data_IF_898594306622
#
_entry.id   IF_898594306622
#
_cell.length_a   1.000
_cell.length_b   1.000
_cell.length_c   1.000
_cell.angle_alpha   90.00
_cell.angle_beta   90.00
_cell.angle_gamma   90.00
#
_symmetry.space_group_name_H-M   'P 1'
#
loop_
_entity.id
_entity.type
_entity.pdbx_description
1 polymer ?
#
# COMPACT_ATOMS: atom_id res chain seq x y z
N UNK A 1 -3.78 34.52 -43.88
CA UNK A 1 -2.51 35.08 -43.28
C UNK A 1 -2.28 34.35 -41.67
N UNK A 2 -3.25 35.17 -41.12
CA UNK A 2 -3.80 34.84 -39.66
C UNK A 2 -4.03 33.89 -38.79
N UNK A 3 -5.16 32.73 -39.60
CA UNK A 3 -5.29 31.64 -39.78
C UNK A 3 -3.92 31.11 -39.35
N UNK A 4 -3.04 30.96 -40.25
CA UNK A 4 -1.67 30.01 -39.85
C UNK A 4 -1.07 30.14 -39.06
N UNK A 5 -1.52 30.84 -38.48
CA UNK A 5 -0.24 31.43 -37.69
C UNK A 5 -0.38 31.48 -36.16
N UNK A 6 -1.76 30.80 -35.97
CA UNK A 6 -2.71 30.45 -34.82
C UNK A 6 -2.29 28.87 -34.66
N UNK A 7 -2.71 28.28 -35.44
CA UNK A 7 -2.92 27.01 -35.69
C UNK A 7 -1.03 26.06 -35.28
N UNK A 8 -0.12 27.24 -36.26
CA UNK A 8 1.04 26.79 -35.82
C UNK A 8 1.43 26.75 -34.20
N UNK A 9 0.95 27.97 -33.18
CA UNK A 9 1.19 28.20 -32.27
C UNK A 9 0.34 27.45 -31.52
N UNK A 10 -0.47 27.36 -31.37
CA UNK A 10 -1.42 26.26 -31.31
C UNK A 10 -0.26 24.83 -31.16
N UNK A 11 -0.10 24.10 -32.31
CA UNK A 11 0.66 23.19 -32.52
C UNK A 11 2.06 22.87 -31.42
N UNK A 12 2.56 24.56 -31.90
CA UNK A 12 3.90 24.34 -31.18
C UNK A 12 3.35 24.62 -28.92
N UNK A 13 2.96 25.29 -28.66
CA UNK A 13 2.82 24.97 -27.74
C UNK A 13 1.80 23.64 -27.05
N UNK A 14 1.50 22.95 -27.93
CA UNK A 14 1.09 21.42 -27.65
C UNK A 14 2.25 20.61 -27.49
N UNK A 15 2.98 20.84 -28.50
CA UNK A 15 4.23 20.12 -28.80
C UNK A 15 5.20 20.54 -26.90
N UNK A 16 5.19 21.95 -26.94
CA UNK A 16 6.35 22.41 -25.70
C UNK A 16 5.86 21.94 -24.30
N UNK A 17 3.95 21.43 -24.49
CA UNK A 17 3.46 20.63 -22.72
C UNK A 17 3.70 19.35 -23.34
N UNK A 18 3.70 18.49 -24.38
CA UNK A 18 4.03 17.48 -23.87
C UNK A 18 5.12 16.96 -24.51
N UNK A 19 6.34 17.98 -24.17
CA UNK A 19 7.83 18.04 -23.58
C UNK A 19 8.15 18.16 -22.91
N UNK A 20 6.98 18.92 -22.18
CA UNK A 20 7.75 19.53 -20.54
C UNK A 20 7.02 18.58 -19.51
N UNK A 21 5.82 17.11 -20.33
CA UNK A 21 5.85 16.35 -18.99
C UNK A 21 6.34 15.09 -18.77
N UNK A 22 7.48 15.19 -20.00
CA UNK A 22 8.96 14.30 -19.25
C UNK A 22 9.54 15.30 -18.80
N UNK A 23 10.11 14.71 -17.57
CA UNK A 23 11.02 15.16 -16.81
C UNK A 23 12.42 15.09 -17.77
N UNK A 24 12.94 16.22 -17.50
CA UNK A 24 14.81 16.29 -18.32
C UNK A 24 15.46 15.07 -17.62
N UNK A 25 15.77 14.02 -18.39
CA UNK A 25 16.50 13.22 -18.27
C UNK A 25 17.13 13.24 -16.31
N UNK A 26 16.33 12.51 -15.52
CA UNK A 26 16.55 12.31 -14.37
C UNK A 26 17.93 11.57 -14.26
N UNK A 27 18.81 11.72 -14.24
CA UNK A 27 20.24 11.16 -14.36
C UNK A 27 20.28 10.26 -13.24
N UNK A 28 21.16 9.41 -13.17
CA UNK A 28 21.28 8.36 -12.11
C UNK A 28 21.33 9.12 -10.90
N UNK A 29 20.50 8.15 -9.65
CA UNK A 29 20.31 9.48 -8.10
C UNK A 29 21.85 9.43 -7.91
N UNK A 30 22.16 10.26 -7.44
CA UNK A 30 23.53 10.31 -6.48
C UNK A 30 23.73 9.42 -5.72
N UNK A 31 25.03 8.77 -4.86
CA UNK A 31 24.86 7.58 -3.88
C UNK A 31 24.06 8.32 -3.11
N UNK A 32 24.40 8.88 -2.66
CA UNK A 32 23.97 9.57 -1.00
C UNK A 32 22.22 9.45 -1.09
N UNK A 33 21.85 9.25 -2.06
CA UNK A 33 20.47 9.40 -2.01
C UNK A 33 19.72 7.58 -2.25
N UNK A 34 21.02 6.95 -2.98
CA UNK A 34 20.49 5.78 -3.01
C UNK A 34 20.62 4.90 -1.88
N UNK A 35 21.71 5.48 -1.21
CA UNK A 35 22.13 5.40 0.54
C UNK A 35 21.25 6.17 1.49
N UNK A 36 20.19 6.80 1.01
CA UNK A 36 19.46 7.40 2.35
C UNK A 36 18.50 6.37 2.01
N UNK A 37 18.69 5.58 3.49
CA UNK A 37 18.69 3.88 3.63
C UNK A 37 18.17 4.12 4.71
N UNK A 38 16.81 4.07 5.19
CA UNK A 38 16.26 3.47 6.84
C UNK A 38 17.56 2.43 7.55
N UNK A 39 17.20 3.22 8.52
CA UNK A 39 18.52 2.46 9.49
C UNK A 39 18.35 1.09 9.53
N UNK A 40 19.23 0.10 8.52
CA UNK A 40 18.96 -1.54 8.10
C UNK A 40 20.09 -1.82 8.77
N UNK A 41 20.01 -2.93 9.59
CA UNK A 41 21.54 -3.61 9.80
C UNK A 41 21.98 -3.57 8.89
N UNK A 42 23.52 -4.20 9.14
CA UNK A 42 24.39 -4.65 8.21
C UNK A 42 24.17 -6.15 8.03
N UNK A 43 23.64 -7.03 9.04
CA UNK A 43 23.11 -8.58 9.16
C UNK A 43 22.48 -8.90 8.27
N UNK A 44 21.32 -8.05 8.43
CA UNK A 44 19.82 -8.05 7.55
C UNK A 44 20.60 -7.58 5.91
N UNK A 45 21.41 -6.99 5.42
CA UNK A 45 22.09 -6.89 4.22
C UNK A 45 22.84 -7.91 3.70
N UNK A 46 23.74 -8.21 4.68
CA UNK A 46 24.92 -9.54 4.72
C UNK A 46 23.72 -10.87 4.04
N UNK A 47 22.40 -11.23 4.72
CA UNK A 47 21.44 -12.07 4.37
C UNK A 47 20.57 -12.20 3.39
N UNK A 48 20.13 -11.18 2.98
CA UNK A 48 19.54 -10.94 1.54
C UNK A 48 20.93 -10.76 0.41
N UNK A 49 21.50 -9.69 0.48
CA UNK A 49 23.22 -10.10 0.01
C UNK A 49 23.02 -11.81 -0.62
N UNK A 50 23.02 -12.70 0.22
CA UNK A 50 23.66 -14.15 0.29
C UNK A 50 22.62 -14.73 -0.57
N UNK A 51 21.71 -14.07 -0.90
CA UNK A 51 20.29 -14.60 -1.60
C UNK A 51 20.02 -14.63 -2.89
N UNK A 52 19.65 -15.73 -4.01
CA UNK A 52 19.21 -15.84 -5.51
C UNK A 52 18.28 -14.54 -5.83
N UNK A 53 18.80 -13.13 -5.72
CA UNK A 53 17.43 -12.04 -5.65
C UNK A 53 16.47 -12.17 -7.03
N UNK A 54 17.28 -12.87 -8.23
CA UNK A 54 16.01 -12.82 -9.08
C UNK A 54 14.68 -14.08 -9.13
N UNK A 55 14.87 -15.03 -7.97
CA UNK A 55 13.85 -15.94 -7.20
C UNK A 55 13.22 -15.25 -6.16
N UNK A 56 13.36 -14.42 -5.68
CA UNK A 56 12.40 -13.55 -4.60
C UNK A 56 11.24 -13.05 -5.41
N UNK A 57 11.05 -13.33 -6.41
CA UNK A 57 9.58 -12.99 -7.31
C UNK A 57 9.17 -14.07 -6.86
N UNK A 58 9.22 -15.28 -6.90
CA UNK A 58 8.45 -16.68 -6.42
C UNK A 58 8.29 -16.52 -4.99
N UNK A 59 6.67 -16.92 -4.74
CA UNK A 59 6.27 -16.85 -3.69
C UNK A 59 6.92 -17.87 -2.64
N UNK A 60 7.21 -19.37 -3.02
CA UNK A 60 7.96 -20.36 -2.20
C UNK A 60 8.93 -19.95 -2.28
N UNK A 61 9.94 -19.29 -2.58
CA UNK A 61 11.19 -19.09 -1.96
C UNK A 61 11.52 -17.58 -1.14
N UNK A 62 10.59 -16.83 -1.87
CA UNK A 62 10.11 -15.88 -0.99
C UNK A 62 9.99 -16.19 0.30
N UNK A 63 8.75 -16.82 0.91
CA UNK A 63 8.65 -17.35 2.33
C UNK A 63 9.54 -18.35 3.00
N UNK A 64 10.16 -19.30 2.01
CA UNK A 64 11.42 -19.84 2.39
C UNK A 64 12.54 -19.21 3.33
N UNK A 65 12.92 -17.98 2.48
CA UNK A 65 14.16 -17.11 2.87
C UNK A 65 13.66 -16.51 4.15
N UNK A 66 12.23 -16.00 3.95
CA UNK A 66 12.13 -15.51 5.32
C UNK A 66 12.13 -16.58 6.46
N UNK A 67 11.80 -17.63 6.38
CA UNK A 67 11.70 -18.81 7.78
C UNK A 67 13.09 -19.15 7.39
N UNK A 68 14.04 -19.39 7.10
CA UNK A 68 15.24 -19.42 6.85
C UNK A 68 16.05 -18.20 8.05
N UNK A 69 15.46 -16.89 7.62
CA UNK A 69 16.01 -15.74 8.60
C UNK A 69 15.37 -16.08 9.73
N UNK A 70 14.10 -16.26 10.16
CA UNK A 70 13.88 -16.41 11.71
C UNK A 70 14.49 -17.11 12.71
N UNK A 71 14.77 -18.65 12.17
CA UNK A 71 15.71 -19.50 13.08
C UNK A 71 16.99 -19.33 12.74
N UNK A 72 17.44 -18.09 12.29
CA UNK A 72 18.73 -18.27 12.51
C UNK A 72 19.07 -17.08 14.10
N UNK A 73 19.77 -18.02 14.71
CA UNK A 73 20.42 -17.47 16.16
C UNK A 73 21.49 -16.60 15.85
N UNK A 74 21.84 -16.15 14.56
CA UNK A 74 22.92 -14.99 14.38
C UNK A 74 22.35 -13.50 14.30
N UNK A 75 21.15 -13.93 14.13
CA UNK A 75 20.08 -12.45 13.91
C UNK A 75 19.31 -12.19 14.90
N UNK A 76 19.36 -11.19 15.43
CA UNK A 76 18.28 -10.41 16.32
C UNK A 76 17.26 -10.21 15.63
N UNK A 77 15.83 -10.03 16.79
CA UNK A 77 14.74 -9.80 16.20
C UNK A 77 14.74 -8.13 15.62
N UNK A 78 15.57 -7.55 15.81
CA UNK A 78 15.83 -6.05 14.53
C UNK A 78 16.03 -6.73 13.74
N UNK A 79 16.78 -7.32 13.23
CA UNK A 79 17.64 -8.21 12.33
C UNK A 79 16.73 -8.46 11.49
N UNK A 80 15.62 -9.36 11.96
CA UNK A 80 14.89 -10.35 11.32
C UNK A 80 13.63 -9.18 10.62
N UNK A 81 12.97 -8.27 10.96
CA UNK A 81 11.98 -7.06 10.94
C UNK A 81 12.63 -6.62 9.75
N UNK A 82 13.87 -6.10 9.64
CA UNK A 82 15.27 -5.50 8.80
C UNK A 82 15.26 -6.22 7.41
N UNK A 83 15.42 -7.66 7.53
CA UNK A 83 15.34 -8.80 6.66
C UNK A 83 13.52 -8.64 6.11
N UNK A 84 12.72 -8.97 7.23
CA UNK A 84 11.54 -8.74 6.12
C UNK A 84 11.07 -7.30 5.40
N UNK A 85 11.75 -6.47 5.77
CA UNK A 85 11.44 -5.27 5.10
C UNK A 85 12.13 -5.36 3.67
N UNK A 86 14.00 -5.87 3.75
CA UNK A 86 14.44 -5.94 2.70
C UNK A 86 14.00 -6.96 1.71
N UNK A 87 13.47 -8.17 2.03
CA UNK A 87 12.58 -9.30 1.33
C UNK A 87 11.43 -8.54 0.41
N UNK A 88 10.50 -7.87 1.47
CA UNK A 88 9.29 -6.99 0.62
C UNK A 88 10.41 -5.76 -0.81
N UNK A 89 11.25 -5.22 0.04
CA UNK A 89 11.65 -4.06 -0.80
C UNK A 89 12.10 -4.43 -2.25
N UNK A 90 12.63 -5.84 -2.10
CA UNK A 90 13.81 -6.20 -3.72
C UNK A 90 12.69 -6.78 -4.41
N UNK A 91 11.59 -7.08 -4.45
CA UNK A 91 10.34 -7.58 -5.31
C UNK A 91 9.19 -6.57 -5.43
N UNK A 92 9.43 -5.53 -4.92
CA UNK A 92 9.19 -4.01 -5.04
C UNK A 92 7.65 -3.98 -4.24
N UNK A 93 7.44 -5.01 -2.95
CA UNK A 93 6.26 -4.97 -1.75
C UNK A 93 6.11 -4.26 -0.95
N UNK A 94 7.48 -3.45 -0.59
CA UNK A 94 7.45 -2.71 0.61
C UNK A 94 7.06 -1.17 0.58
N UNK A 95 5.99 -0.59 1.21
CA UNK A 95 5.29 0.76 1.10
C UNK A 95 6.34 1.63 1.49
N UNK A 96 6.52 2.87 0.96
CA UNK A 96 7.05 3.82 1.48
C UNK A 96 6.83 5.21 0.86
N UNK A 97 5.29 5.50 1.00
CA UNK A 97 4.27 6.16 0.51
C UNK A 97 4.10 6.08 -1.48
N UNK A 98 4.43 5.25 -1.40
CA UNK A 98 4.12 4.29 -3.38
C UNK A 98 3.79 3.11 -3.38
N UNK A 99 3.07 2.64 -4.02
CA UNK A 99 2.34 0.93 -4.35
C UNK A 99 2.60 0.66 -5.98
N UNK A 100 3.34 0.04 -6.36
CA UNK A 100 3.53 -0.79 -8.13
C UNK A 100 2.21 -1.57 -7.84
N UNK A 101 1.74 -1.07 -9.13
CA UNK A 101 0.39 -1.52 -9.71
C UNK A 101 0.71 -1.67 -11.24
N UNK A 102 0.25 -3.50 -11.41
CA UNK A 102 0.60 -3.88 -12.88
C UNK A 102 -0.19 -3.73 -13.90
N UNK A 103 0.24 -3.66 -15.38
CA UNK A 103 -0.95 -3.05 -16.06
C UNK A 103 -2.38 -3.72 -16.03
N UNK A 104 -3.37 -3.19 -15.86
CA UNK A 104 -4.74 -4.46 -15.86
C UNK A 104 -5.27 -4.01 -14.38
N UNK A 105 -4.33 -4.42 -13.76
CA UNK A 105 -4.37 -4.23 -11.89
C UNK A 105 -5.40 -2.75 -11.14
N UNK A 106 -6.14 -3.65 -10.56
CA UNK A 106 -6.82 -1.87 -9.54
C UNK A 106 -5.75 -2.17 -8.26
N UNK A 107 -5.80 -1.21 -7.38
CA UNK A 107 -4.78 -0.98 -6.11
C UNK A 107 -5.50 -2.27 -5.52
N UNK A 108 -6.94 -2.29 -5.33
CA UNK A 108 -7.36 -3.12 -4.32
C UNK A 108 -6.86 -5.07 -4.89
N UNK A 109 -6.85 -5.04 -5.95
CA UNK A 109 -6.41 -6.40 -6.36
C UNK A 109 -5.22 -6.48 -6.01
N UNK A 110 -3.86 -5.82 -6.41
CA UNK A 110 -2.47 -5.61 -5.73
C UNK A 110 -2.69 -5.98 -4.17
N UNK A 111 -3.23 -5.26 -3.66
CA UNK A 111 -2.73 -5.48 -1.76
C UNK A 111 -3.65 -6.71 -1.74
N UNK A 112 -5.06 -7.10 -2.19
CA UNK A 112 -5.81 -8.59 -2.18
C UNK A 112 -5.03 -10.04 -2.40
N UNK A 113 -3.82 -9.31 -3.45
CA UNK A 113 -3.12 -10.55 -4.08
C UNK A 113 -1.82 -10.73 -2.85
N UNK A 114 -1.29 -9.83 -2.30
CA UNK A 114 -0.27 -9.54 -1.35
C UNK A 114 -0.92 -10.49 -0.27
N UNK A 115 -2.15 -9.69 0.71
CA UNK A 115 -2.57 -10.25 1.45
C UNK A 115 -3.03 -11.68 1.11
N UNK A 116 -3.21 -12.93 0.12
CA UNK A 116 -3.87 -13.62 0.06
C UNK A 116 -1.54 -14.70 0.36
N UNK A 117 -1.15 -13.44 -0.39
CA UNK A 117 0.63 -14.18 -0.11
C UNK A 117 0.78 -14.54 1.07
N UNK A 118 0.27 -13.47 1.87
CA UNK A 118 0.41 -13.61 3.39
C UNK A 118 -0.04 -14.67 3.93
N UNK A 119 -1.62 -14.62 3.84
CA UNK A 119 -2.57 -15.31 4.57
C UNK A 119 -2.16 -17.11 4.32
N UNK A 120 -1.65 -17.08 2.95
CA UNK A 120 -1.15 -18.41 2.43
C UNK A 120 0.29 -18.71 3.22
N UNK A 121 1.16 -18.27 3.40
CA UNK A 121 2.71 -17.82 3.95
C UNK A 121 2.15 -18.51 5.47
N UNK A 122 1.50 -17.39 6.29
CA UNK A 122 1.06 -17.65 7.90
C UNK A 122 0.39 -18.86 8.08
N UNK A 123 -0.14 -19.77 7.06
CA UNK A 123 0.15 -21.20 7.97
C UNK A 123 1.43 -22.05 7.97
N UNK A 124 2.33 -22.11 7.39
CA UNK A 124 3.56 -22.97 7.07
C UNK A 124 4.63 -22.47 8.06
N UNK A 125 4.35 -20.32 8.49
CA UNK A 125 5.61 -20.13 9.18
C UNK A 125 5.02 -20.29 10.74
N UNK A 126 3.30 -20.25 11.08
CA UNK A 126 3.17 -20.60 12.32
C UNK A 126 3.44 -22.03 12.71
N UNK A 127 3.75 -22.86 11.95
CA UNK A 127 4.67 -23.93 12.14
C UNK A 127 6.00 -23.86 12.52
N UNK A 128 6.91 -22.72 13.02
CA UNK A 128 7.96 -22.29 13.40
C UNK A 128 7.65 -22.54 14.72
N UNK A 129 6.59 -22.29 15.30
CA UNK A 129 6.56 -21.93 17.23
C UNK A 129 7.14 -20.42 17.25
N UNK A 130 7.19 -19.45 16.61
CA UNK A 130 8.30 -18.69 17.33
C UNK A 130 7.66 -17.72 18.07
N UNK A 131 8.62 -17.04 19.17
CA UNK A 131 7.69 -16.42 20.31
C UNK A 131 7.70 -15.05 19.92
N UNK A 132 6.89 -14.40 19.40
CA UNK A 132 6.57 -12.72 18.49
C UNK A 132 6.47 -11.64 19.90
N UNK A 133 6.80 -11.89 21.14
CA UNK A 133 6.95 -11.10 22.23
C UNK A 133 7.59 -10.08 21.85
N UNK A 134 8.81 -10.08 21.19
CA UNK A 134 10.09 -9.54 20.42
C UNK A 134 9.42 -7.91 19.90
N UNK A 135 9.11 -9.36 18.90
CA UNK A 135 8.52 -8.36 17.63
C UNK A 135 7.34 -7.38 18.11
N UNK A 136 6.42 -7.64 19.18
CA UNK A 136 5.13 -6.54 19.85
C UNK A 136 5.72 -5.77 20.57
N UNK A 137 6.97 -5.94 20.89
CA UNK A 137 7.57 -5.16 22.02
C UNK A 137 8.48 -4.03 20.79
N UNK A 138 9.01 -4.06 20.05
CA UNK A 138 9.48 -3.62 18.69
C UNK A 138 8.47 -2.59 18.21
N UNK A 139 7.80 -3.35 17.75
CA UNK A 139 6.28 -2.64 17.16
C UNK A 139 6.29 -1.21 18.27
N UNK A 140 5.92 -1.60 19.54
CA UNK A 140 5.30 -0.47 20.40
C UNK A 140 6.37 0.21 20.56
N UNK A 141 7.64 0.03 20.62
CA UNK A 141 8.91 0.90 21.04
C UNK A 141 9.22 2.05 19.42
N UNK A 142 9.33 1.28 18.50
CA UNK A 142 9.39 2.24 17.04
C UNK A 142 7.90 2.65 16.56
N UNK A 143 6.70 2.69 17.31
CA UNK A 143 6.03 3.25 16.07
C UNK A 143 5.81 4.83 15.91
N UNK A 144 6.27 5.58 16.92
CA UNK A 144 6.22 7.33 17.06
C UNK A 144 7.83 7.47 16.29
N UNK A 145 8.81 6.84 15.94
CA UNK A 145 9.84 7.17 15.25
C UNK A 145 10.12 6.80 13.83
N UNK A 146 10.52 5.19 13.66
CA UNK A 146 11.01 4.10 13.13
C UNK A 146 9.60 3.59 12.65
N UNK A 147 8.25 4.35 12.07
CA UNK A 147 7.07 3.43 11.98
C UNK A 147 7.40 2.54 10.95
N UNK A 148 8.27 2.54 10.07
CA UNK A 148 8.81 1.16 8.90
C UNK A 148 9.18 0.28 9.56
N UNK A 149 9.74 0.41 10.32
CA UNK A 149 10.16 -0.73 11.52
C UNK A 149 9.69 -1.60 12.60
N UNK A 150 8.38 -0.79 13.02
CA UNK A 150 7.53 -0.70 14.13
C UNK A 150 6.24 -1.93 13.14
N UNK A 151 5.47 -1.39 12.05
CA UNK A 151 5.09 -1.88 11.33
C UNK A 151 5.13 -2.96 10.54
N UNK A 152 6.63 -3.13 10.20
CA UNK A 152 7.26 -4.64 9.41
C UNK A 152 6.96 -5.56 11.03
N UNK A 153 7.79 -4.90 11.85
CA UNK A 153 7.84 -6.08 12.99
C UNK A 153 6.00 -6.20 13.64
N UNK A 154 5.29 -5.53 13.66
CA UNK A 154 3.51 -6.28 13.77
C UNK A 154 2.91 -6.57 12.72
N UNK A 155 3.84 -6.91 11.12
CA UNK A 155 3.09 -7.67 10.52
C UNK A 155 3.76 -9.18 10.44
N UNK A 156 4.88 -9.20 10.79
CA UNK A 156 5.72 -10.44 11.21
C UNK A 156 4.78 -11.09 12.24
N UNK A 157 4.79 -10.19 13.26
CA UNK A 157 3.70 -10.81 14.91
C UNK A 157 2.40 -11.35 14.15
N UNK A 158 1.85 -10.55 13.37
CA UNK A 158 0.96 -10.91 12.73
C UNK A 158 0.99 -12.44 11.93
N UNK A 159 1.58 -12.81 11.57
CA UNK A 159 2.35 -13.68 10.05
C UNK A 159 2.52 -15.06 11.21
N UNK A 160 3.40 -14.67 12.16
CA UNK A 160 3.74 -15.48 13.33
C UNK A 160 2.98 -16.27 14.21
N UNK A 161 2.31 -15.55 14.66
CA UNK A 161 1.03 -15.66 16.02
C UNK A 161 -0.32 -14.81 16.16
N UNK A 162 -1.11 -14.44 14.90
CA UNK A 162 -2.08 -14.15 15.29
C UNK A 162 -2.89 -13.60 16.24
N UNK A 163 -3.10 -15.03 17.02
CA UNK A 163 -3.53 -15.16 18.18
C UNK A 163 -2.91 -14.44 19.49
N UNK A 164 -1.84 -14.24 19.35
CA UNK A 164 -0.96 -14.22 20.77
C UNK A 164 -1.22 -12.50 20.92
N UNK A 165 -1.13 -12.05 19.17
CA UNK A 165 -0.65 -10.78 18.54
C UNK A 165 -1.92 -9.76 19.08
N UNK A 166 -3.51 -10.08 19.10
CA UNK A 166 -4.59 -9.41 18.59
C UNK A 166 -4.89 -7.95 19.25
N UNK A 167 -4.12 -8.08 21.06
CA UNK A 167 -4.13 -7.20 21.85
C UNK A 167 -3.29 -5.90 21.57
N UNK A 168 -2.41 -6.20 20.85
CA UNK A 168 -1.45 -5.06 19.91
C UNK A 168 -1.81 -4.02 19.04
N UNK A 169 -2.20 -5.61 18.18
CA UNK A 169 -3.09 -4.62 17.24
C UNK A 169 -4.14 -3.94 17.36
N UNK A 170 -5.14 -4.30 18.38
CA UNK A 170 -6.11 -3.52 19.16
C UNK A 170 -5.45 -2.14 19.45
N UNK A 171 -4.62 -2.22 20.09
CA UNK A 171 -3.90 -0.71 20.56
C UNK A 171 -3.41 -0.10 19.18
N UNK A 172 -2.91 -0.60 18.15
CA UNK A 172 -2.51 0.27 17.01
C UNK A 172 -3.93 1.01 16.14
N UNK A 173 -4.71 0.16 16.08
CA UNK A 173 -6.58 0.07 15.71
C UNK A 173 -7.02 1.53 16.18
N UNK A 174 -6.26 2.39 17.64
CA UNK A 174 -6.30 3.57 18.44
C UNK A 174 -6.49 5.01 17.22
N UNK A 175 -7.23 5.60 17.32
CA UNK A 175 -6.88 7.01 16.75
C UNK A 175 -5.34 7.68 17.44
N UNK A 176 -5.61 7.80 18.32
CA UNK A 176 -4.66 8.63 19.17
C UNK A 176 -3.10 7.51 18.93
N UNK A 177 -2.99 6.58 18.50
CA UNK A 177 -1.94 5.81 18.21
C UNK A 177 -1.66 6.35 16.92
N UNK A 178 -2.30 5.99 16.10
CA UNK A 178 -2.11 6.29 14.28
C UNK A 178 -1.73 8.08 14.64
N UNK A 179 -1.96 8.84 15.43
CA UNK A 179 -1.99 10.12 15.33
C UNK A 179 -0.47 10.45 16.03
N UNK A 180 0.30 9.88 16.24
CA UNK A 180 1.46 10.11 17.43
C UNK A 180 2.32 9.37 16.28
N UNK A 181 2.05 8.47 14.98
CA UNK A 181 3.42 8.16 14.01
C UNK A 181 4.00 9.27 13.45
N UNK A 182 5.24 9.61 13.32
CA UNK A 182 5.64 10.47 12.60
C UNK A 182 5.45 10.78 11.01
N UNK A 183 4.74 9.15 10.48
CA UNK A 183 4.10 8.64 8.96
C UNK A 183 3.26 7.79 9.21
N UNK A 184 2.25 8.71 9.46
CA UNK A 184 1.16 7.63 10.17
C UNK A 184 0.65 6.94 8.63
N UNK A 185 0.64 7.15 7.38
CA UNK A 185 0.56 6.46 6.10
C UNK A 185 1.10 5.34 6.24
N UNK A 186 2.20 5.38 6.66
CA UNK A 186 2.99 3.69 6.52
C UNK A 186 2.71 3.14 7.41
N UNK A 187 2.47 3.52 8.36
CA UNK A 187 1.59 2.51 9.85
C UNK A 187 0.00 2.17 9.49
N UNK A 188 -0.66 3.16 8.70
CA UNK A 188 -1.86 2.47 8.30
C UNK A 188 -1.63 1.60 7.13
N UNK A 189 -0.85 2.10 6.26
CA UNK A 189 -0.73 0.69 5.17
C UNK A 189 -0.38 -0.60 6.01
N UNK A 190 0.70 -0.85 6.40
CA UNK A 190 0.70 -2.75 7.09
C UNK A 190 -0.26 -2.67 8.00
N UNK A 191 -0.99 -1.34 8.85
CA UNK A 191 -1.74 -1.75 9.91
C UNK A 191 -2.84 -2.44 9.32
N UNK A 192 -3.56 -2.29 7.69
CA UNK A 192 -4.45 -3.29 6.76
C UNK A 192 -4.35 -4.18 6.49
N UNK A 193 -2.50 -4.87 6.66
CA UNK A 193 -2.23 -6.27 6.27
C UNK A 193 -2.49 -6.88 7.40
N UNK A 194 -1.95 -6.18 8.69
CA UNK A 194 -2.07 -6.59 9.82
C UNK A 194 -4.00 -6.82 10.43
N UNK A 195 -4.88 -6.02 10.02
CA UNK A 195 -5.80 -6.45 10.25
C UNK A 195 -6.58 -7.73 9.61
N UNK A 196 -6.11 -7.76 8.00
CA UNK A 196 -5.85 -8.64 7.44
C UNK A 196 -5.95 -10.30 7.42
N UNK A 197 -4.11 -10.05 8.19
CA UNK A 197 -3.29 -11.54 8.63
C UNK A 197 -4.32 -11.65 10.46
N UNK A 198 -5.01 -11.02 10.88
CA UNK A 198 -5.77 -11.33 12.27
C UNK A 198 -6.99 -12.52 12.30
N UNK A 199 -7.30 -12.49 10.50
CA UNK A 199 -8.80 -12.86 10.58
C UNK A 199 -10.09 -12.76 11.11
N UNK A 200 -9.91 -11.63 11.75
CA UNK A 200 -11.04 -10.75 12.22
C UNK A 200 -11.69 -10.11 11.92
N UNK A 201 -12.56 -9.84 11.42
CA UNK A 201 -13.69 -9.19 10.61
C UNK A 201 -14.13 -7.69 11.36
N UNK A 202 -14.42 -8.42 12.86
CA UNK A 202 -14.44 -7.07 13.80
C UNK A 202 -13.02 -6.28 13.90
N UNK A 203 -11.94 -6.56 13.94
CA UNK A 203 -10.64 -5.60 13.48
C UNK A 203 -10.83 -4.92 12.46
N UNK A 204 -11.40 -5.41 10.87
CA UNK A 204 -11.55 -4.39 9.94
C UNK A 204 -12.68 -3.66 10.11
N UNK A 205 -13.77 -4.23 10.70
CA UNK A 205 -14.56 -3.30 11.40
C UNK A 205 -13.95 -2.14 12.34
N UNK A 206 -13.23 -2.10 13.15
CA UNK A 206 -12.74 -1.56 14.30
C UNK A 206 -11.83 -0.37 13.72
N UNK A 207 -10.89 -0.61 12.37
CA UNK A 207 -9.89 0.41 11.00
C UNK A 207 -10.92 1.02 10.64
N UNK A 208 -12.51 0.69 10.04
CA UNK A 208 -12.87 1.89 9.89
C UNK A 208 -13.23 2.73 10.27
N UNK A 209 -13.25 2.52 11.93
CA UNK A 209 -13.74 3.76 12.64
C UNK A 209 -12.34 5.15 12.04
N UNK A 210 -10.99 4.82 12.17
CA UNK A 210 -10.31 5.41 11.97
C UNK A 210 -9.96 6.58 10.49
N UNK A 211 -11.43 5.92 9.57
CA UNK A 211 -11.39 6.74 8.05
C UNK A 211 -11.58 8.44 8.62
N UNK A 212 -12.79 8.74 9.60
CA UNK A 212 -12.77 9.91 9.78
C UNK A 212 -11.59 10.65 10.01
N UNK A 213 -10.15 9.95 10.62
CA UNK A 213 -9.29 10.75 10.89
C UNK A 213 -8.03 10.36 9.87
N UNK A 214 -8.36 10.05 9.05
CA UNK A 214 -7.77 10.31 7.73
C UNK A 214 -8.03 10.61 6.72
N UNK A 215 -7.16 11.99 6.34
CA UNK A 215 -7.24 12.90 5.37
C UNK A 215 -6.91 12.62 3.52
N UNK A 216 -5.81 11.50 3.74
CA UNK A 216 -5.56 11.71 2.33
C UNK A 216 -6.75 9.87 1.99
N UNK A 217 -7.05 10.09 0.84
CA UNK A 217 -7.67 9.44 -0.43
C UNK A 217 -7.05 7.89 -0.01
N UNK A 218 -5.98 8.40 -0.82
CA UNK A 218 -5.07 6.91 -0.61
C UNK A 218 -5.18 5.97 0.53
N UNK A 219 -5.05 6.69 1.41
CA UNK A 219 -4.37 6.45 3.04
C UNK A 219 -6.23 5.40 3.58
N UNK A 220 -7.17 6.36 3.25
CA UNK A 220 -8.82 5.45 3.16
C UNK A 220 -9.23 4.65 2.35
N UNK A 221 -8.24 4.14 1.43
CA UNK A 221 -8.57 3.22 0.01
C UNK A 221 -7.96 1.87 1.37
N UNK A 222 -6.48 2.25 1.84
CA UNK A 222 -5.70 1.13 2.80
C UNK A 222 -7.14 0.59 3.55
N UNK A 223 -7.88 1.74 4.77
CA UNK A 223 -8.75 1.06 4.95
C UNK A 223 -10.10 -0.03 4.46
N UNK A 224 -10.40 0.51 3.27
CA UNK A 224 -11.24 -0.17 2.52
C UNK A 224 -10.84 -1.59 1.98
N UNK A 225 -9.78 -1.44 1.45
CA UNK A 225 -8.91 -2.87 1.21
C UNK A 225 -9.22 -3.77 1.94
N UNK A 226 -8.48 -3.81 3.40
CA UNK A 226 -8.51 -4.54 4.43
C UNK A 226 -10.28 -4.92 4.95
N UNK A 227 -10.87 -3.79 4.84
CA UNK A 227 -12.34 -4.20 5.40
C UNK A 227 -13.05 -5.32 3.62
N UNK A 228 -12.62 -4.85 2.84
CA UNK A 228 -13.05 -5.22 1.40
C UNK A 228 -12.04 -7.04 1.40
N UNK A 229 -11.49 -7.55 2.92
CA UNK A 229 -10.75 -8.64 2.24
C UNK A 229 -11.79 -9.81 3.03
N UNK A 230 -12.59 -9.27 3.98
CA UNK A 230 -13.92 -9.61 4.47
C UNK A 230 -15.34 -9.86 4.18
N UNK A 231 -15.77 -11.63 3.51
CA UNK A 231 -17.06 -11.09 3.18
C UNK A 231 -17.99 -11.85 4.05
N UNK A 232 -18.63 -10.29 4.67
CA UNK A 232 -19.52 -10.45 5.83
C UNK A 232 -20.44 -9.45 5.34
N UNK A 233 -22.05 -9.51 5.97
CA UNK A 233 -22.82 -8.60 5.35
C UNK A 233 -22.65 -7.62 6.31
N UNK A 234 -22.35 -7.52 7.18
CA UNK A 234 -21.74 -6.22 8.18
C UNK A 234 -20.07 -5.33 7.64
N UNK A 235 -19.70 -5.99 6.70
CA UNK A 235 -18.64 -5.48 5.87
C UNK A 235 -18.82 -5.00 4.62
N UNK A 236 -19.78 -5.78 4.05
CA UNK A 236 -20.42 -5.29 2.91
C UNK A 236 -21.44 -4.22 3.10
N UNK A 237 -21.95 -4.17 4.04
CA UNK A 237 -23.10 -2.98 4.27
C UNK A 237 -22.17 -1.37 4.72
N UNK A 238 -21.08 -2.09 5.59
CA UNK A 238 -20.09 -0.67 5.48
C UNK A 238 -19.03 -0.05 4.50
N UNK A 239 -19.21 -0.89 3.74
CA UNK A 239 -18.38 -0.70 2.63
C UNK A 239 -19.33 0.43 1.57
N UNK A 240 -20.20 -0.73 1.30
CA UNK A 240 -22.31 0.54 0.62
C UNK A 240 -22.22 1.62 1.13
N UNK A 241 -22.12 2.02 2.38
CA UNK A 241 -21.71 3.31 3.21
C UNK A 241 -20.99 4.71 2.93
N UNK A 242 -19.92 4.15 2.70
CA UNK A 242 -18.94 4.76 2.62
C UNK A 242 -18.71 5.07 1.07
N UNK A 243 -19.29 3.88 0.51
CA UNK A 243 -19.39 4.61 -1.52
C UNK A 243 -20.36 5.46 -1.57
N UNK A 244 -21.49 5.20 -0.73
CA UNK A 244 -22.49 6.22 -0.74
C UNK A 244 -22.62 7.67 -0.17
N UNK A 245 -21.68 7.74 0.96
CA UNK A 245 -20.98 8.96 2.01
C UNK A 245 -19.90 9.70 0.90
N UNK A 246 -18.91 9.28 0.29
CA UNK A 246 -17.79 9.80 -0.64
C UNK A 246 -18.87 10.10 -1.95
N UNK A 247 -19.62 9.39 -2.40
CA UNK A 247 -20.22 9.94 -3.77
C UNK A 247 -21.12 10.98 -3.67
N UNK A 248 -22.17 11.64 -2.61
CA UNK A 248 -22.79 12.91 -1.81
C UNK A 248 -21.35 13.57 -2.14
N UNK A 249 -20.33 13.89 -1.93
CA UNK A 249 -19.70 14.87 -1.21
C UNK A 249 -18.68 15.05 -2.87
N UNK A 250 -18.31 14.42 -3.42
CA UNK A 250 -17.48 14.13 -4.63
C UNK A 250 -16.55 12.61 -5.02
N UNK A 251 -16.62 12.00 -5.91
CA UNK A 251 -16.14 11.14 -6.59
C UNK A 251 -14.23 11.24 -6.15
N UNK A 252 -14.11 10.34 -5.65
CA UNK A 252 -12.75 9.85 -5.69
C UNK A 252 -12.23 8.67 -5.32
N UNK A 253 -10.95 8.31 -4.85
CA UNK A 253 -10.47 6.71 -5.63
C UNK A 253 -11.34 5.84 -4.12
N UNK A 254 -11.12 6.07 -3.23
CA UNK A 254 -12.29 5.81 -2.04
C UNK A 254 -13.40 4.92 -2.27
N UNK A 255 -14.08 6.23 -3.08
CA UNK A 255 -15.65 5.48 -3.85
C UNK A 255 -15.41 4.34 -4.82
N UNK A 256 -14.62 4.59 -5.73
CA UNK A 256 -13.96 3.81 -6.67
C UNK A 256 -13.42 2.64 -6.48
N UNK A 257 -12.69 2.52 -5.41
CA UNK A 257 -11.72 0.99 -4.73
C UNK A 257 -13.22 0.48 -3.67
N UNK A 258 -14.32 1.77 -3.20
CA UNK A 258 -15.49 0.56 -2.70
C UNK A 258 -16.21 -0.36 -3.76
N UNK A 259 -16.39 0.65 -4.77
CA UNK A 259 -17.41 0.22 -6.11
C UNK A 259 -17.01 -1.16 -6.61
N UNK A 260 -15.44 -1.35 -6.28
CA UNK A 260 -14.56 -2.21 -7.01
C UNK A 260 -15.06 -3.78 -5.94
N UNK A 261 -14.80 -3.44 -4.88
CA UNK A 261 -15.01 -4.35 -3.66
C UNK A 261 -16.34 -5.08 -3.80
N UNK A 262 -16.89 -4.26 -3.49
CA UNK A 262 -18.74 -4.36 -3.98
C UNK A 262 -19.03 -5.40 -4.98
N UNK A 263 -18.45 -4.75 -6.21
CA UNK A 263 -18.76 -5.86 -7.36
C UNK A 263 -17.88 -7.53 -7.10
N UNK A 264 -16.93 -7.26 -6.42
CA UNK A 264 -16.20 -8.70 -6.09
C UNK A 264 -17.25 -9.78 -5.14
N UNK A 265 -17.99 -9.22 -4.34
CA UNK A 265 -18.44 -9.62 -3.15
C UNK A 265 -19.86 -9.84 -3.92
N UNK A 266 -20.79 -9.40 -4.56
CA UNK A 266 -22.61 -9.41 -4.98
C UNK A 266 -21.87 -10.42 -6.20
N UNK A 267 -23.59 -11.15 -6.93
CA UNK A 267 -23.74 -11.44 -7.94
C UNK A 267 -23.85 -10.16 -9.22
N UNK A 268 -23.71 -10.49 -10.28
CA UNK A 268 -23.92 -9.15 -11.73
C UNK A 268 -25.04 -8.87 -11.45
N UNK A 269 -26.03 -9.33 -11.30
CA UNK A 269 -27.76 -9.16 -10.86
C UNK A 269 -27.99 -8.46 -9.75
N UNK A 270 -26.88 -8.62 -8.52
CA UNK A 270 -27.13 -7.83 -7.30
C UNK A 270 -26.40 -6.80 -7.54
N UNK A 271 -25.46 -6.94 -7.91
CA UNK A 271 -24.29 -5.70 -8.16
C UNK A 271 -25.01 -4.46 -9.53
N UNK A 272 -25.71 -5.21 -10.86
CA UNK A 272 -26.58 -4.71 -11.04
C UNK A 272 -27.20 -3.38 -10.18
N UNK A 273 -28.42 -4.22 -9.51
CA UNK A 273 -29.04 -3.39 -8.92
C UNK A 273 -28.80 -2.15 -7.67
N UNK A 274 -27.67 -2.57 -6.85
CA UNK A 274 -26.57 -1.35 -6.22
C UNK A 274 -26.18 -0.95 -6.94
N UNK A 275 -25.87 -0.93 -7.92
CA UNK A 275 -24.91 0.22 -9.09
C UNK A 275 -26.37 0.86 -9.55
N UNK A 276 -27.36 0.64 -9.93
CA UNK A 276 -28.81 0.95 -10.44
C UNK A 276 -28.87 2.30 -9.08
N UNK A 277 -29.29 1.79 -7.92
CA UNK A 277 -29.34 2.76 -6.91
C UNK A 277 -28.36 3.52 -6.58
N UNK A 278 -26.76 3.50 -7.20
CA UNK A 278 -26.31 4.44 -6.27
C UNK A 278 -26.59 5.63 -7.11
N UNK A 279 -26.70 5.27 -8.84
CA UNK A 279 -27.09 6.43 -9.78
C UNK A 279 -28.14 7.53 -9.52
N UNK A 280 -28.92 6.60 -9.10
CA UNK A 280 -30.32 7.54 -8.94
C UNK A 280 -29.85 8.15 -7.41
N UNK A 281 -29.29 7.33 -6.54
CA UNK A 281 -29.04 8.43 -5.04
C UNK A 281 -27.97 9.67 -5.24
N UNK A 282 -26.88 9.29 -6.44
CA UNK A 282 -26.56 10.70 -6.78
C UNK A 282 -27.01 11.96 -6.99
N UNK A 283 -26.26 12.97 -6.82
CA UNK A 283 -26.91 14.23 -6.75
C UNK A 283 -26.24 14.88 -8.35
N UNK A 284 -24.92 14.17 -8.61
CA UNK A 284 -24.31 14.52 -9.53
C UNK A 284 -24.46 13.77 -10.96
N UNK A 285 -25.00 14.39 -12.01
CA UNK A 285 -25.12 14.10 -13.51
C UNK A 285 -23.34 13.14 -13.87
N UNK A 286 -23.27 12.53 -13.17
CA UNK A 286 -21.86 11.61 -13.05
C UNK A 286 -22.42 10.36 -14.65
N UNK A 287 -21.15 10.20 -15.42
CA UNK A 287 -21.34 9.59 -16.36
C UNK A 287 -20.45 8.07 -16.12
N UNK A 288 -21.03 7.40 -15.86
CA UNK A 288 -20.07 6.11 -15.57
C UNK A 288 -19.18 4.76 -16.86
N UNK A 289 -18.91 5.93 -17.70
CA UNK A 289 -17.73 5.64 -19.03
C UNK A 289 -16.60 6.20 -17.87
N UNK A 290 -16.91 7.48 -17.34
CA UNK A 290 -15.96 7.69 -16.17
C UNK A 290 -15.24 6.90 -15.22
N UNK A 291 -16.06 6.16 -14.61
CA UNK A 291 -15.50 5.23 -13.81
C UNK A 291 -14.52 4.57 -14.61
N UNK A 292 -14.62 3.45 -15.37
CA UNK A 292 -13.90 2.93 -16.85
C UNK A 292 -12.74 3.49 -16.77
N UNK A 293 -12.43 4.89 -16.96
CA UNK A 293 -11.70 5.74 -17.53
C UNK A 293 -10.83 6.28 -17.09
N UNK A 294 -10.94 6.09 -15.47
CA UNK A 294 -10.06 7.02 -14.09
C UNK A 294 -9.47 5.93 -13.53
N UNK A 295 -9.64 4.32 -14.08
CA UNK A 295 -8.78 3.53 -13.35
C UNK A 295 -7.12 4.31 -13.39
N UNK A 296 -6.97 5.43 -14.13
CA UNK A 296 -5.19 6.04 -14.32
C UNK A 296 -5.53 6.99 -14.57
N UNK A 297 -6.00 8.25 -13.07
CA UNK A 297 -5.78 9.35 -12.99
C UNK A 297 -5.35 9.74 -11.72
N UNK A 298 -4.73 9.18 -11.19
CA UNK A 298 -4.38 9.81 -10.09
C UNK A 298 -2.49 9.86 -10.56
N UNK A 299 -1.52 10.59 -9.92
CA UNK A 299 -0.51 11.31 -10.64
C UNK A 299 0.58 10.00 -10.96
N UNK A 300 -0.15 8.92 -11.91
CA UNK A 300 0.79 7.73 -12.54
C UNK A 300 1.89 8.04 -12.94
N UNK A 301 3.11 7.54 -12.50
CA UNK A 301 4.30 7.61 -13.47
C UNK A 301 4.16 6.24 -13.99
N UNK A 302 4.20 6.25 -15.54
CA UNK A 302 4.38 5.05 -16.24
C UNK A 302 6.14 4.43 -16.44
N UNK A 303 6.33 3.38 -15.42
CA UNK A 303 7.48 2.76 -16.22
C UNK A 303 7.79 2.17 -17.44
N UNK A 304 7.99 2.80 -18.43
CA UNK A 304 7.87 2.48 -20.14
C UNK A 304 8.13 0.99 -20.55
N UNK A 305 9.42 0.54 -19.38
CA UNK A 305 10.09 -0.99 -19.78
C UNK A 305 9.75 -1.85 -18.62
N UNK A 306 8.28 -1.47 -18.14
CA UNK A 306 7.66 -2.88 -17.47
C UNK A 306 6.08 -3.16 -17.65
N UNK A 307 5.05 -2.07 -18.09
CA UNK A 307 4.33 -1.86 -17.80
C UNK A 307 3.74 -1.89 -16.05
N UNK A 308 4.18 -1.45 -15.83
CA UNK A 308 4.03 -0.90 -14.15
C UNK A 308 3.51 0.39 -13.74
N UNK A 309 2.51 0.78 -13.05
CA UNK A 309 1.94 2.03 -12.77
C UNK A 309 2.63 2.48 -11.18
N UNK A 310 3.24 3.87 -10.90
CA UNK A 310 3.21 3.84 -9.59
C UNK A 310 2.40 4.98 -9.05
N UNK A 311 1.35 4.15 -7.75
CA UNK A 311 0.65 4.98 -7.34
C UNK A 311 1.44 5.49 -5.99
N UNK A 312 1.40 6.96 -6.29
CA UNK A 312 2.06 7.85 -5.02
C UNK A 312 0.89 8.14 -3.73
N UNK A 313 0.76 8.29 -2.37
CA UNK A 313 0.16 8.68 -1.86
C UNK A 313 0.62 10.50 -1.64
N UNK A 314 -0.87 10.90 -1.25
CA UNK A 314 -0.68 12.43 -1.64
C UNK A 314 0.08 13.20 -0.30
N UNK A 315 0.45 12.88 0.85
CA UNK A 315 1.16 13.31 1.66
C UNK A 315 2.24 13.24 1.22
N UNK A 316 3.17 12.33 0.10
CA UNK A 316 4.44 12.38 -0.22
C UNK A 316 4.91 12.83 -1.26
N UNK A 317 6.12 13.18 -1.11
CA UNK A 317 6.77 14.17 -2.35
C UNK A 317 7.75 12.64 -3.01
N UNK A 318 7.93 12.52 -4.17
CA UNK A 318 8.42 11.86 -5.08
C UNK A 318 9.19 12.59 -5.44
N UNK A 319 10.94 12.22 -6.03
CA UNK A 319 11.65 12.68 -6.93
C UNK A 319 12.42 11.43 -7.59
N UNK A 320 11.86 11.44 -8.91
CA UNK A 320 12.00 10.31 -10.34
C UNK A 320 13.53 10.07 -10.33
N UNK A 321 14.35 9.26 -10.85
CA UNK A 321 15.72 8.91 -11.41
C UNK A 321 15.62 8.00 -12.33
N UNK A 322 16.42 8.12 -13.16
CA UNK A 322 16.63 6.60 -14.17
C UNK A 322 16.58 5.41 -13.16
N UNK A 323 17.46 5.41 -11.90
CA UNK A 323 17.93 4.29 -11.43
C UNK A 323 16.72 3.79 -10.25
N UNK A 324 15.45 4.44 -10.71
CA UNK A 324 14.75 4.26 -9.14
C UNK A 324 13.76 5.84 -8.94
N UNK A 325 13.43 5.84 -7.63
CA UNK A 325 12.22 6.69 -7.39
C UNK A 325 12.69 7.14 -5.63
N UNK A 326 13.27 8.36 -5.12
CA UNK A 326 13.29 8.73 -3.77
C UNK A 326 11.89 9.29 -3.54
N UNK A 327 11.20 8.38 -2.14
CA UNK A 327 10.04 9.02 -1.95
C UNK A 327 10.29 9.67 -0.81
N UNK A 328 10.08 11.14 -0.16
CA UNK A 328 10.24 11.68 1.17
C UNK A 328 8.43 12.08 1.57
N UNK A 329 8.30 12.14 3.21
CA UNK A 329 7.28 12.49 4.16
C UNK A 329 8.04 13.53 5.27
N UNK A 330 7.95 14.95 4.31
CA UNK A 330 8.47 16.31 4.68
C UNK A 330 10.15 15.81 4.91
N UNK A 331 10.46 16.37 6.33
CA UNK A 331 12.18 15.96 6.67
C UNK A 331 12.59 14.99 7.29
N UNK A 332 11.01 13.80 7.53
CA UNK A 332 11.63 13.02 8.70
C UNK A 332 11.47 11.91 8.24
N UNK A 333 11.15 11.79 6.67
CA UNK A 333 10.98 10.51 6.31
C UNK A 333 11.72 10.70 4.81
N UNK A 334 12.73 9.01 4.48
CA UNK A 334 12.97 9.34 2.96
C UNK A 334 13.77 7.41 2.75
N UNK A 335 13.06 7.43 1.72
CA UNK A 335 13.30 6.36 1.29
C UNK A 335 13.54 5.91 -0.46
N UNK A 336 14.31 5.31 -0.65
CA UNK A 336 14.49 5.05 -2.42
C UNK A 336 13.94 3.79 -2.66
N UNK A 337 12.72 3.41 -3.92
CA UNK A 337 12.43 2.70 -4.43
C UNK A 337 12.73 2.40 -5.72
#
# INVERSE_FOLDING_TARGET
MKVFKIVVLTILCILLFSLTERPLYAGIAPENIREQKLHVSSQARQFIESREIPKLADDEYFWECLGDALIRDELTEDDKVDTFYLLLKTIGWSFAGAVRIPEGYSYFEVFARQSMSFLNAQNSLQTLDYNVQEFLQIALRDYEQHVAHASHALVLAMLLNPETSKTSLEFFLDQDVLQKAQVPAILLHYLAFSVVLSRQYTAALKMNELMSSVSSEQGREDILCALGMFSTDETLEAIKKIVLTELEEQYNYVADTGVLIVRQHLSDSDFYSYFMELVEDSKKKFSLNKLKDRHFQSRLWWYTDKKVMIKIWDDFQARVYDDGMLMTYGEVFADFL
#
